data_IF_467968069349
#
_entry.id   IF_467968069349
#
_cell.length_a   1.000
_cell.length_b   1.000
_cell.length_c   1.000
_cell.angle_alpha   90.00
_cell.angle_beta   90.00
_cell.angle_gamma   90.00
#
_symmetry.space_group_name_H-M   'P 1'
#
loop_
_entity.id
_entity.type
_entity.pdbx_description
1 polymer ?
#
# COMPACT_ATOMS: atom_id res chain seq x y z
N UNK A 1 2.25 -2.11 17.00
CA UNK A 1 1.28 -1.54 17.02
C UNK A 1 1.25 -0.09 17.38
N UNK A 2 1.43 0.15 19.06
CA UNK A 2 1.68 1.34 19.47
C UNK A 2 2.48 2.23 18.75
N UNK A 3 3.65 1.99 19.20
CA UNK A 3 5.05 2.67 18.02
C UNK A 3 4.12 3.58 16.66
N UNK A 4 3.88 2.88 16.30
CA UNK A 4 3.12 3.04 14.79
C UNK A 4 1.97 4.32 15.05
N UNK A 5 1.40 3.88 15.84
CA UNK A 5 0.01 4.67 16.36
C UNK A 5 1.04 6.17 16.83
N UNK A 6 2.03 5.87 17.60
CA UNK A 6 2.66 7.46 18.18
C UNK A 6 3.71 7.89 16.91
N UNK A 7 3.79 7.38 15.76
CA UNK A 7 4.56 7.87 14.88
C UNK A 7 3.87 8.36 13.79
N UNK A 8 2.06 8.31 14.10
CA UNK A 8 1.46 8.98 13.14
C UNK A 8 0.37 9.44 13.85
N UNK A 9 1.30 9.81 15.20
CA UNK A 9 0.76 11.31 15.64
C UNK A 9 -0.08 11.56 16.98
N UNK A 10 -0.67 10.24 16.84
CA UNK A 10 -1.44 9.80 18.60
C UNK A 10 -0.58 10.17 19.40
N UNK A 11 -1.26 11.21 20.20
CA UNK A 11 -0.71 11.78 21.70
C UNK A 11 -0.39 10.45 22.63
N UNK A 12 0.41 9.76 23.25
CA UNK A 12 0.10 8.11 24.15
C UNK A 12 -0.61 8.68 25.13
N UNK A 13 -0.47 9.92 26.10
CA UNK A 13 -1.27 10.19 27.12
C UNK A 13 -2.91 10.44 26.52
N UNK A 14 -2.97 11.59 25.52
CA UNK A 14 -4.36 11.41 24.97
C UNK A 14 -5.25 10.26 24.52
N UNK A 15 -4.37 9.74 23.67
CA UNK A 15 -5.15 8.48 23.48
C UNK A 15 -5.09 7.21 24.39
N UNK A 16 -4.78 7.35 25.50
CA UNK A 16 -4.49 6.64 26.34
C UNK A 16 -3.69 4.66 26.44
N UNK A 17 -2.85 5.59 25.29
CA UNK A 17 -1.48 4.82 24.88
C UNK A 17 -0.41 4.09 26.25
N UNK A 18 -0.88 4.76 27.39
CA UNK A 18 -0.25 4.12 28.63
C UNK A 18 -0.78 4.01 29.32
N UNK A 19 -0.34 3.61 30.76
CA UNK A 19 -1.41 3.01 32.11
C UNK A 19 -1.88 1.66 31.68
N UNK A 20 -3.02 1.59 32.55
CA UNK A 20 -3.39 0.12 32.53
C UNK A 20 -4.45 -0.05 31.32
N UNK A 21 -5.43 0.40 30.72
CA UNK A 21 -5.82 0.28 29.15
C UNK A 21 -4.80 0.50 27.83
N UNK A 22 -3.67 0.80 27.88
CA UNK A 22 -3.06 0.82 26.44
C UNK A 22 -2.64 -0.28 25.61
N UNK A 23 -3.63 -1.55 26.15
CA UNK A 23 -3.22 -2.70 24.99
C UNK A 23 -4.63 -2.46 24.13
N UNK A 24 -5.98 -2.12 25.20
CA UNK A 24 -7.24 -2.18 24.60
C UNK A 24 -7.39 -0.58 23.79
N UNK A 25 -6.75 0.31 24.35
CA UNK A 25 -6.78 1.27 23.31
C UNK A 25 -6.07 1.44 21.85
N UNK A 26 -4.93 0.80 22.02
CA UNK A 26 -4.07 0.50 21.38
C UNK A 26 -4.91 -0.97 19.80
N UNK A 27 -5.44 -1.30 20.51
CA UNK A 27 -6.28 -1.92 19.82
C UNK A 27 -7.19 -1.03 18.64
N UNK A 28 -7.96 -0.30 19.84
CA UNK A 28 -9.10 0.35 19.19
C UNK A 28 -8.55 1.40 18.33
N UNK A 29 -7.28 2.01 18.19
CA UNK A 29 -6.64 2.77 17.02
C UNK A 29 -6.50 2.18 16.15
N UNK A 30 -5.96 0.91 16.35
CA UNK A 30 -5.23 0.19 15.38
C UNK A 30 -6.49 -0.31 14.30
N UNK A 31 -7.27 -0.61 14.75
CA UNK A 31 -8.16 -0.79 14.06
C UNK A 31 -9.26 -0.13 13.47
N UNK A 32 -9.25 1.31 13.58
CA UNK A 32 -9.66 2.61 13.63
C UNK A 32 -9.33 2.82 12.20
N UNK A 33 -7.57 2.44 12.26
CA UNK A 33 -7.00 2.85 11.02
C UNK A 33 -6.54 1.80 9.87
N UNK A 34 -6.96 0.58 9.95
CA UNK A 34 -6.81 -0.71 9.48
C UNK A 34 -5.66 -1.56 9.58
N UNK A 35 -5.02 -0.79 10.42
CA UNK A 35 -3.28 -1.67 11.12
C UNK A 35 -3.54 -2.93 10.75
N UNK A 36 -4.23 -3.59 11.26
CA UNK A 36 -4.35 -5.17 11.60
C UNK A 36 -5.38 -5.75 10.21
N UNK A 37 -5.20 -5.24 9.57
CA UNK A 37 -5.87 -5.69 8.17
C UNK A 37 -4.86 -6.78 7.64
N UNK A 38 -4.97 -8.07 7.33
CA UNK A 38 -4.93 -9.42 6.95
C UNK A 38 -3.56 -9.67 7.86
N UNK A 39 -3.72 -9.22 9.08
CA UNK A 39 -3.43 -9.92 10.11
C UNK A 39 -4.10 -10.98 11.12
N UNK A 40 -3.80 -12.02 10.25
CA UNK A 40 -4.50 -13.41 11.03
C UNK A 40 -3.35 -13.94 12.54
N UNK A 41 -3.81 -12.81 13.47
CA UNK A 41 -2.70 -13.90 14.79
C UNK A 41 -3.39 -13.49 16.18
N UNK A 42 -3.02 -13.75 16.97
CA UNK A 42 -3.22 -13.72 18.29
C UNK A 42 -1.96 -12.47 18.75
N UNK A 43 -3.13 -11.30 18.73
CA UNK A 43 -1.81 -10.23 19.28
C UNK A 43 -1.19 -10.14 20.50
N UNK A 44 -1.53 -10.91 21.15
CA UNK A 44 -1.48 -10.85 22.67
C UNK A 44 -0.18 -12.02 23.01
N UNK A 45 0.06 -12.30 21.67
CA UNK A 45 1.44 -13.41 22.08
C UNK A 45 2.89 -12.68 21.23
N UNK A 46 3.42 -13.73 20.71
CA UNK A 46 4.85 -13.44 20.06
C UNK A 46 4.62 -12.97 18.54
N UNK A 47 4.38 -12.11 18.18
CA UNK A 47 4.33 -11.80 16.60
C UNK A 47 4.69 -12.24 15.23
N UNK A 48 4.60 -13.18 14.96
CA UNK A 48 5.63 -13.67 13.88
C UNK A 48 5.77 -12.56 12.89
N UNK A 49 6.96 -12.28 12.28
CA UNK A 49 7.57 -11.80 11.04
C UNK A 49 6.86 -11.22 10.08
N UNK A 50 5.89 -12.45 9.21
CA UNK A 50 5.16 -11.89 8.38
C UNK A 50 3.91 -10.66 8.37
N UNK A 51 3.45 -10.81 9.80
CA UNK A 51 2.52 -9.99 10.18
C UNK A 51 3.15 -9.16 11.30
N UNK A 52 4.46 -8.48 11.65
CA UNK A 52 4.88 -7.57 11.48
C UNK A 52 4.85 -6.57 10.25
N UNK A 53 5.32 -7.66 9.26
CA UNK A 53 5.98 -7.00 7.99
C UNK A 53 4.05 -6.17 7.31
N UNK A 54 3.93 -6.88 7.83
CA UNK A 54 1.67 -6.29 6.95
C UNK A 54 1.46 -5.30 8.32
N UNK A 55 1.77 -5.33 9.29
CA UNK A 55 1.47 -4.47 9.96
C UNK A 55 2.57 -3.14 9.53
N UNK A 56 3.21 -3.22 9.29
CA UNK A 56 4.33 -2.27 8.70
C UNK A 56 3.63 -1.72 7.46
N UNK A 57 3.05 -2.26 6.38
CA UNK A 57 2.77 -2.24 5.28
C UNK A 57 1.57 -1.66 5.44
N UNK A 58 0.68 -1.90 6.33
CA UNK A 58 -0.63 -1.57 6.22
C UNK A 58 -0.21 0.55 6.92
N UNK A 59 0.60 0.36 8.08
CA UNK A 59 0.87 1.57 8.43
C UNK A 59 1.65 2.56 7.76
N UNK A 60 1.71 2.13 6.08
CA UNK A 60 2.54 3.47 5.39
C UNK A 60 1.34 4.27 4.63
N UNK A 61 0.23 3.82 4.90
CA UNK A 61 -0.98 4.17 4.24
C UNK A 61 -1.70 4.90 5.28
N UNK A 62 -1.20 5.32 6.93
CA UNK A 62 -1.71 5.15 7.52
C UNK A 62 -2.19 6.88 8.11
N UNK A 63 -3.26 7.44 8.41
CA UNK A 63 -3.10 9.02 7.85
C UNK A 63 -2.34 9.39 9.05
N UNK A 64 -2.11 10.42 9.12
CA UNK A 64 -1.22 11.19 10.47
C UNK A 64 -2.46 12.22 11.34
N UNK A 65 -2.45 12.18 12.08
CA UNK A 65 -3.55 12.83 13.18
C UNK A 65 -2.70 13.88 14.26
N UNK A 66 -3.43 14.73 14.51
CA UNK A 66 -3.19 15.83 15.58
C UNK A 66 -3.95 16.04 16.63
N UNK A 67 -3.56 16.18 17.84
CA UNK A 67 -4.57 16.21 19.21
C UNK A 67 -5.53 17.81 18.52
N UNK A 68 -6.58 17.91 18.80
CA UNK A 68 -7.31 18.80 18.89
C UNK A 68 -8.13 19.68 20.32
N UNK A 69 -7.54 20.43 20.80
CA UNK A 69 -8.64 20.85 22.02
C UNK A 69 -9.67 21.05 22.10
N UNK A 70 -10.64 21.75 20.65
CA UNK A 70 -11.37 22.23 20.26
C UNK A 70 -12.54 21.16 20.31
N UNK A 71 -12.29 19.97 19.80
CA UNK A 71 -12.93 18.99 19.84
C UNK A 71 -12.78 17.73 20.68
N UNK A 72 -11.55 17.77 21.75
CA UNK A 72 -11.42 17.34 22.80
C UNK A 72 -10.77 15.84 22.15
N UNK A 73 -10.69 15.60 20.66
CA UNK A 73 -9.96 14.20 19.99
C UNK A 73 -9.45 14.45 19.23
N UNK A 74 -8.85 13.71 18.16
CA UNK A 74 -7.62 13.65 17.28
C UNK A 74 -8.53 13.91 15.32
N UNK A 75 -7.81 14.61 14.92
CA UNK A 75 -8.69 15.28 13.52
C UNK A 75 -6.80 14.62 13.25
N UNK A 76 -7.25 14.86 11.15
CA UNK A 76 -6.34 14.72 10.41
C UNK A 76 -5.28 15.76 10.38
N UNK A 77 -3.97 15.34 10.04
CA UNK A 77 -2.83 16.52 10.22
C UNK A 77 -3.29 16.96 8.84
N UNK A 78 -4.11 18.03 8.65
CA UNK A 78 -4.14 18.59 7.25
C UNK A 78 -3.89 19.82 6.78
N UNK A 79 -3.21 20.54 8.11
CA UNK A 79 -2.49 21.57 8.15
C UNK A 79 -1.07 21.70 7.94
N UNK A 80 -0.11 20.10 7.96
CA UNK A 80 0.83 19.89 7.30
C UNK A 80 1.20 19.30 6.42
N UNK A 81 1.75 20.17 5.17
CA UNK A 81 2.08 19.74 4.12
C UNK A 81 1.64 18.60 3.68
N UNK A 82 1.63 18.09 2.14
CA UNK A 82 1.39 17.19 1.22
C UNK A 82 1.75 15.53 1.37
N UNK A 83 2.23 15.50 2.63
CA UNK A 83 2.53 14.19 3.37
C UNK A 83 1.50 13.75 4.38
N UNK A 84 0.62 13.67 3.96
CA UNK A 84 -0.41 13.42 5.10
C UNK A 84 -0.45 11.65 5.48
N UNK A 85 0.24 10.72 5.05
CA UNK A 85 0.61 9.32 5.57
C UNK A 85 1.81 9.46 6.36
N UNK A 86 1.90 8.19 7.00
CA UNK A 86 3.14 7.52 8.16
C UNK A 86 4.07 7.90 6.53
N UNK A 87 3.87 6.34 5.33
CA UNK A 87 4.68 6.71 4.41
C UNK A 87 5.48 7.75 3.56
N UNK A 88 4.30 8.93 3.49
CA UNK A 88 4.62 9.71 2.61
C UNK A 88 5.77 10.82 3.85
N UNK A 89 5.04 11.17 5.24
CA UNK A 89 6.25 11.88 6.02
C UNK A 89 7.67 11.33 6.08
N UNK A 90 7.19 10.16 6.33
CA UNK A 90 9.15 9.29 7.25
C UNK A 90 9.90 8.98 5.91
N UNK A 91 9.44 8.39 4.59
CA UNK A 91 9.85 7.66 3.70
C UNK A 91 9.87 8.33 2.11
N UNK A 92 9.13 9.54 2.17
CA UNK A 92 8.56 9.75 0.87
C UNK A 92 7.86 8.55 -0.02
N UNK A 93 7.34 7.94 0.68
CA UNK A 93 6.19 6.49 -0.33
C UNK A 93 4.93 7.15 -0.46
N UNK A 94 4.62 6.46 -1.23
CA UNK A 94 3.46 6.76 -2.16
C UNK A 94 2.62 5.60 -2.61
N UNK A 95 1.52 4.64 -1.71
CA UNK A 95 0.82 3.58 -2.30
C UNK A 95 -0.03 3.82 -3.25
N UNK A 96 0.10 3.42 -4.26
CA UNK A 96 -1.20 3.81 -5.56
C UNK A 96 -2.35 3.84 -4.85
N UNK A 97 -3.45 4.13 -5.52
CA UNK A 97 -4.62 3.25 -5.83
C UNK A 97 -4.46 2.20 -6.80
N UNK A 98 -5.16 1.12 -6.84
CA UNK A 98 -5.64 -0.13 -7.55
C UNK A 98 -5.60 0.07 -8.69
N UNK A 99 -4.83 -0.78 -9.64
CA UNK A 99 -4.74 -0.02 -11.39
C UNK A 99 -4.42 -1.55 -12.09
N UNK A 100 -5.28 -2.42 -12.94
CA UNK A 100 -4.59 -3.08 -13.63
C UNK A 100 -3.71 -3.01 -13.96
N UNK A 101 -2.50 -3.95 -14.00
CA UNK A 101 -1.39 -4.55 -14.60
C UNK A 101 -1.55 -5.02 -16.09
N UNK A 102 -1.49 -4.54 -17.37
CA UNK A 102 -0.89 -4.42 -18.56
C UNK A 102 0.26 -5.26 -18.70
N UNK A 103 1.70 -4.69 -18.49
CA UNK A 103 2.23 -5.44 -19.28
C UNK A 103 3.95 -5.17 -17.64
N UNK A 104 4.68 -6.36 -18.00
CA UNK A 104 6.06 -5.92 -17.39
C UNK A 104 6.92 -6.63 -18.23
N UNK A 105 7.81 -5.30 -18.83
CA UNK A 105 9.10 -5.50 -19.99
C UNK A 105 10.36 -5.18 -19.35
N UNK A 106 11.01 -5.64 -19.78
CA UNK A 106 12.73 -5.96 -19.42
C UNK A 106 13.21 -4.67 -20.25
N UNK A 107 14.26 -3.66 -19.45
CA UNK A 107 14.64 -2.40 -20.29
C UNK A 107 15.81 -2.95 -21.52
N UNK A 108 15.58 -3.21 -22.68
CA UNK A 108 17.33 -3.29 -23.47
C UNK A 108 18.31 -2.72 -23.41
N UNK A 109 19.30 -3.64 -23.02
CA UNK A 109 20.44 -3.76 -22.28
C UNK A 109 20.61 -2.93 -20.87
N UNK A 110 19.85 -3.14 -20.10
CA UNK A 110 19.41 -2.42 -18.53
C UNK A 110 18.81 -3.82 -17.76
N UNK A 111 19.08 -3.70 -16.21
CA UNK A 111 18.82 -4.84 -15.34
C UNK A 111 17.58 -3.72 -14.60
N UNK A 112 16.38 -3.24 -15.35
CA UNK A 112 15.56 -2.70 -15.17
C UNK A 112 13.91 -3.29 -15.47
N UNK A 113 13.02 -2.76 -15.14
CA UNK A 113 11.80 -3.53 -15.33
C UNK A 113 10.69 -2.13 -16.04
N UNK A 114 9.91 -2.18 -16.89
CA UNK A 114 8.83 -1.00 -16.69
C UNK A 114 7.44 -1.93 -16.79
N UNK A 115 6.88 -1.53 -15.67
CA UNK A 115 5.36 -2.00 -15.85
C UNK A 115 4.57 -0.84 -16.37
N UNK A 116 3.33 -1.43 -17.32
CA UNK A 116 2.36 -0.30 -17.62
C UNK A 116 1.09 -1.31 -16.64
N UNK A 117 0.22 0.28 -16.50
CA UNK A 117 -0.94 0.07 -15.74
C UNK A 117 -2.13 0.45 -15.92
N UNK A 118 -3.71 0.30 -16.61
CA UNK A 118 -4.60 0.23 -17.35
C UNK A 118 -5.09 1.47 -17.17
N UNK A 119 -4.70 2.04 -15.82
CA UNK A 119 -5.17 3.46 -15.71
C UNK A 119 -4.34 4.16 -15.44
N UNK A 120 -3.82 5.86 -14.61
CA UNK A 120 -2.89 6.68 -14.21
C UNK A 120 -3.01 6.63 -13.22
N UNK A 121 -2.14 6.34 -11.97
CA UNK A 121 -2.51 6.52 -10.68
C UNK A 121 -1.43 7.78 -10.74
N UNK A 122 -1.48 8.33 -9.56
CA UNK A 122 -1.12 9.65 -8.96
C UNK A 122 0.17 9.37 -8.14
N UNK A 123 1.53 9.62 -8.32
CA UNK A 123 2.50 9.76 -7.29
C UNK A 123 3.61 10.95 -8.11
N UNK A 124 4.41 11.07 -6.86
CA UNK A 124 4.53 12.32 -7.09
C UNK A 124 3.96 13.85 -7.82
N UNK A 125 4.45 14.39 -8.54
CA UNK A 125 3.68 15.45 -9.24
C UNK A 125 2.81 15.47 -10.74
N UNK A 126 2.22 14.06 -10.39
CA UNK A 126 1.63 13.99 -12.04
C UNK A 126 0.81 12.49 -11.69
N UNK A 127 0.09 12.07 -12.54
CA UNK A 127 -0.82 10.95 -13.02
C UNK A 127 0.18 10.18 -13.89
N UNK A 128 0.61 8.99 -13.53
CA UNK A 128 1.17 7.81 -14.79
C UNK A 128 0.89 6.60 -14.68
N UNK A 129 0.95 6.31 -15.76
CA UNK A 129 0.57 4.59 -16.31
C UNK A 129 1.74 3.65 -16.38
N UNK A 130 3.01 4.48 -16.16
CA UNK A 130 4.16 3.34 -16.38
C UNK A 130 4.98 3.71 -14.86
N UNK A 131 5.81 2.58 -14.79
CA UNK A 131 7.05 2.58 -13.30
C UNK A 131 8.12 2.07 -13.51
N UNK A 132 9.21 2.58 -13.45
CA UNK A 132 10.16 1.35 -13.74
C UNK A 132 10.87 1.02 -12.22
N UNK A 133 11.56 -0.35 -12.09
CA UNK A 133 12.04 -0.76 -11.19
C UNK A 133 13.01 -1.21 -11.54
N UNK A 134 14.01 -1.89 -10.43
CA UNK A 134 15.50 -2.68 -10.69
C UNK A 134 15.77 -3.54 -9.71
N UNK A 135 14.61 -3.44 -8.71
CA UNK A 135 14.86 -4.84 -7.21
C UNK A 135 13.72 -4.73 -7.09
N UNK A 136 12.47 -5.32 -7.47
CA UNK A 136 11.41 -5.63 -6.88
C UNK A 136 11.69 -7.43 -6.74
N UNK A 137 11.78 -7.82 -5.39
CA UNK A 137 11.99 -9.33 -5.12
C UNK A 137 11.19 -10.14 -5.94
N UNK A 138 9.69 -9.67 -6.12
CA UNK A 138 8.50 -10.59 -6.45
C UNK A 138 8.61 -10.68 -8.00
N UNK A 139 7.96 -11.79 -8.38
CA UNK A 139 7.43 -12.58 -9.72
C UNK A 139 6.38 -11.62 -10.07
N UNK A 140 6.58 -9.68 -10.74
CA UNK A 140 5.64 -9.21 -11.16
C UNK A 140 5.12 -9.21 -11.96
N UNK A 141 5.32 -10.33 -13.17
CA UNK A 141 4.81 -10.51 -14.16
C UNK A 141 3.79 -11.76 -14.06
N UNK A 142 3.68 -12.28 -13.15
CA UNK A 142 2.47 -13.44 -12.60
C UNK A 142 1.29 -12.58 -11.93
N UNK A 143 0.86 -11.43 -12.41
CA UNK A 143 0.18 -10.50 -11.38
C UNK A 143 -0.07 -9.30 -13.27
N UNK A 144 -0.11 -10.43 -13.98
CA UNK A 144 -0.31 -9.22 -14.85
C UNK A 144 -1.97 -9.48 -15.30
N UNK A 145 -2.62 -8.84 -15.35
CA UNK A 145 -4.03 -8.98 -15.75
C UNK A 145 -5.11 -8.86 -14.11
N UNK A 146 -4.13 -8.57 -12.98
CA UNK A 146 -4.76 -8.45 -11.63
C UNK A 146 -5.01 -6.70 -11.67
N UNK A 147 -5.72 -6.27 -10.61
CA UNK A 147 -5.44 -4.85 -10.09
C UNK A 147 -4.00 -5.03 -8.93
N UNK A 148 -3.32 -3.67 -9.00
CA UNK A 148 -2.08 -3.97 -8.75
C UNK A 148 -1.96 -2.58 -7.68
N UNK A 149 -1.81 -2.29 -6.66
CA UNK A 149 -0.73 -1.63 -5.67
C UNK A 149 0.43 -1.13 -6.44
N UNK A 150 1.36 -0.34 -6.30
CA UNK A 150 2.50 0.10 -6.66
C UNK A 150 3.07 0.90 -5.51
N UNK A 151 3.98 0.12 -4.64
CA UNK A 151 4.60 1.36 -3.39
C UNK A 151 5.76 2.11 -4.12
N UNK A 152 5.62 3.06 -3.91
CA UNK A 152 6.13 4.47 -5.54
C UNK A 152 7.21 5.14 -3.92
N UNK A 153 8.35 5.17 -4.44
CA UNK A 153 8.89 6.67 -3.87
C UNK A 153 9.53 7.66 -4.74
N UNK A 154 8.70 8.89 -4.99
CA UNK A 154 8.68 9.87 -5.66
C UNK A 154 10.27 11.11 -5.76
N UNK A 155 11.08 10.76 -6.68
CA UNK A 155 12.05 11.52 -6.12
C UNK A 155 11.87 13.23 -7.01
N UNK A 156 12.63 14.41 -6.67
CA UNK A 156 12.63 15.48 -6.75
C UNK A 156 12.79 15.87 -8.36
N UNK A 157 14.03 14.74 -8.91
CA UNK A 157 14.13 15.06 -9.97
C UNK A 157 13.17 14.50 -11.41
N UNK A 158 11.95 13.66 -10.85
CA UNK A 158 10.98 12.91 -11.17
C UNK A 158 11.63 11.71 -12.13
N UNK A 159 12.21 11.54 -11.05
CA UNK A 159 12.55 9.56 -11.56
C UNK A 159 11.94 9.25 -10.51
N UNK A 160 11.36 7.94 -10.48
CA UNK A 160 10.82 6.88 -9.76
C UNK A 160 11.04 5.47 -9.19
N UNK A 161 11.24 5.45 -8.14
CA UNK A 161 11.68 3.92 -7.63
C UNK A 161 10.47 3.38 -6.87
N UNK A 162 10.23 2.05 -7.92
CA UNK A 162 9.12 1.16 -7.54
C UNK A 162 10.02 0.08 -5.90
N UNK A 163 9.67 0.45 -5.36
CA UNK A 163 9.72 -0.79 -3.97
C UNK A 163 9.41 -2.00 -3.87
N UNK A 164 7.59 -1.72 -4.48
CA UNK A 164 7.01 -2.92 -4.68
C UNK A 164 5.77 -2.69 -5.35
N UNK A 165 5.45 -3.89 -5.70
CA UNK A 165 3.98 -4.23 -7.14
C UNK A 165 3.14 -5.54 -6.22
N UNK A 166 2.12 -4.81 -5.59
CA UNK A 166 0.93 -6.26 -4.85
C UNK A 166 -0.21 -6.02 -5.34
N UNK A 167 -0.87 -7.15 -5.09
CA UNK A 167 -1.90 -7.73 -5.58
C UNK A 167 -3.11 -6.85 -4.85
N UNK A 168 -4.18 -6.29 -5.25
CA UNK A 168 -5.51 -6.06 -4.52
C UNK A 168 -6.41 -6.81 -4.47
N UNK A 169 -6.88 -6.76 -3.04
CA UNK A 169 -7.56 -8.07 -2.33
C UNK A 169 -8.57 -8.18 -3.30
N UNK A 170 -9.69 -7.73 -3.74
CA UNK A 170 -10.28 -7.78 -4.70
C UNK A 170 -10.35 -8.66 -6.00
N UNK A 171 -9.23 -8.54 -6.69
CA UNK A 171 -8.20 -9.10 -7.70
C UNK A 171 -7.93 -10.80 -7.10
N UNK A 172 -8.88 -11.43 -8.45
CA UNK A 172 -8.78 -13.14 -8.60
C UNK A 172 -8.00 -13.10 -9.41
N UNK A 173 -7.53 -14.11 -9.99
CA UNK A 173 -7.29 -14.94 -11.29
C UNK A 173 -8.30 -15.84 -11.52
N UNK A 174 -9.34 -15.67 -12.38
CA UNK A 174 -9.95 -16.42 -12.74
C UNK A 174 -10.28 -17.69 -13.86
N UNK A 175 -8.98 -17.75 -14.56
CA UNK A 175 -8.49 -18.47 -15.48
C UNK A 175 -7.03 -18.27 -15.84
N UNK A 176 -6.16 -18.90 -15.97
CA UNK A 176 -4.63 -18.73 -16.70
C UNK A 176 -4.34 -19.68 -17.44
N UNK A 177 -3.29 -19.37 -18.72
CA UNK A 177 -3.62 -20.54 -19.43
C UNK A 177 -2.59 -19.53 -21.11
N UNK A 178 -1.97 -20.10 -22.16
CA UNK A 178 -1.58 -19.97 -22.81
C UNK A 178 -2.48 -19.41 -23.86
N UNK A 179 -1.87 -18.22 -24.84
CA UNK A 179 -2.95 -17.63 -25.98
C UNK A 179 -3.30 -19.12 -26.89
N UNK A 180 -2.27 -20.30 -27.19
CA UNK A 180 -2.91 -21.36 -28.12
C UNK A 180 -3.88 -22.41 -27.33
N UNK A 181 -4.05 -21.76 -26.03
CA UNK A 181 -4.97 -23.05 -25.14
C UNK A 181 -6.79 -22.44 -24.71
N UNK A 182 -6.95 -21.23 -24.90
CA UNK A 182 -7.97 -20.32 -25.33
C UNK A 182 -8.67 -20.32 -26.67
N UNK A 183 -10.27 -21.02 -26.30
CA UNK A 183 -10.48 -21.07 -27.61
C UNK A 183 -11.51 -19.80 -28.02
N UNK A 184 -12.07 -19.02 -27.36
CA UNK A 184 -12.80 -17.90 -27.76
C UNK A 184 -12.47 -16.81 -26.63
N UNK A 185 -12.05 -15.44 -26.98
CA UNK A 185 -12.26 -14.32 -25.96
C UNK A 185 -13.05 -13.54 -26.30
N UNK A 186 -14.42 -13.61 -26.06
CA UNK A 186 -15.28 -12.76 -26.48
C UNK A 186 -15.11 -10.79 -25.86
N UNK A 187 -14.88 -10.14 -26.79
CA UNK A 187 -14.82 -8.88 -26.07
C UNK A 187 -16.18 -7.99 -25.10
N UNK A 188 -17.13 -8.64 -25.97
CA UNK A 188 -19.06 -7.97 -25.98
C UNK A 188 -18.81 -8.68 -24.41
N UNK A 189 -18.51 -9.77 -23.63
CA UNK A 189 -19.23 -10.50 -22.44
C UNK A 189 -17.86 -10.79 -21.49
N UNK A 190 -16.87 -10.12 -21.75
CA UNK A 190 -15.70 -10.73 -20.37
C UNK A 190 -15.84 -12.30 -20.25
N UNK A 191 -16.45 -13.53 -21.06
CA UNK A 191 -16.77 -14.31 -20.49
C UNK A 191 -15.20 -14.91 -21.44
N UNK A 192 -14.96 -15.67 -20.82
CA UNK A 192 -13.82 -16.97 -21.22
C UNK A 192 -14.73 -18.62 -21.48
N UNK A 193 -14.83 -19.28 -22.93
CA UNK A 193 -15.21 -20.43 -22.90
C UNK A 193 -13.87 -21.03 -23.07
#
# INVERSE_FOLDING_TARGET
AKMVLVAAGYNAQKAGLTGAAWAQNTMKYGQLNNLFEDVDTDLNAALPRQYAAQILYNALDMERVVWSNDIEDFKPATDVDDDKTIGGKYMDLVKTDAAQLLSVEKTSGKDTYEITLGKAVKYGDGDHTKAKFDKVPTDVADMIGLNVKVLVKAKANGDTNVYGVYADDDSKVLASGTVGTLDTVKNESKKFK
#
